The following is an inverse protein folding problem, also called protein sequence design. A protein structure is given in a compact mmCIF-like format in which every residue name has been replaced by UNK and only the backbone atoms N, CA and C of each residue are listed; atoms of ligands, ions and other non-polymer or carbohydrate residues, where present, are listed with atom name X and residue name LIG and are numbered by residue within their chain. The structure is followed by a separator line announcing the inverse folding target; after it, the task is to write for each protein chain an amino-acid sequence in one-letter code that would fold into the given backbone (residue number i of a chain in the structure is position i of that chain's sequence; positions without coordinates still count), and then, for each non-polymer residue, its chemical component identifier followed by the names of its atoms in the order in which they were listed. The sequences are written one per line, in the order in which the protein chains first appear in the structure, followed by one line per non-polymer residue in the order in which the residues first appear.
data_IF_270004482607
#
_entry.id   IF_270004482607
#
_cell.length_a   1.000
_cell.length_b   1.000
_cell.length_c   1.000
_cell.angle_alpha   90.00
_cell.angle_beta   90.00
_cell.angle_gamma   90.00
#
_symmetry.space_group_name_H-M   'P 1'
#
loop_
_entity.id
_entity.type
_entity.pdbx_description
1 polymer ?
#
# COMPACT_ATOMS: atom_id res chain seq x y z
N UNK A 1 -21.13 12.87 1.12
CA UNK A 1 -20.31 11.93 0.72
C UNK A 1 -19.94 12.03 -0.88
N UNK A 2 -18.43 12.32 -0.41
CA UNK A 2 -17.84 12.65 -1.53
C UNK A 2 -16.77 12.10 -2.38
N UNK A 3 -16.38 11.79 -3.38
CA UNK A 3 -15.66 10.99 -3.97
C UNK A 3 -14.13 11.89 -4.70
N UNK A 4 -13.10 11.11 -4.36
CA UNK A 4 -11.79 11.96 -4.88
C UNK A 4 -11.16 10.85 -5.89
N UNK A 5 -10.82 11.39 -7.07
CA UNK A 5 -9.46 10.64 -7.85
C UNK A 5 -8.36 11.29 -7.79
N UNK A 6 -7.08 10.97 -7.77
CA UNK A 6 -6.10 11.73 -7.34
C UNK A 6 -4.54 10.34 -8.33
N UNK A 7 -3.91 11.44 -8.60
CA UNK A 7 -2.95 9.67 -9.43
C UNK A 7 -2.09 9.65 -7.80
N UNK A 8 -1.46 8.22 -8.03
CA UNK A 8 -0.26 7.96 -7.38
C UNK A 8 0.45 8.75 -7.25
N UNK A 9 1.44 9.27 -8.09
CA UNK A 9 2.38 10.16 -7.90
C UNK A 9 2.15 11.54 -7.28
N UNK A 10 1.27 12.05 -7.13
CA UNK A 10 0.54 13.00 -6.94
C UNK A 10 0.03 13.28 -5.70
N UNK A 11 -0.29 12.22 -4.79
CA UNK A 11 -0.77 11.76 -3.90
C UNK A 11 0.79 11.23 -2.87
N UNK A 12 1.66 10.68 -3.44
CA UNK A 12 2.89 10.36 -2.91
C UNK A 12 3.68 11.73 -2.93
N UNK A 13 3.43 12.99 -3.39
CA UNK A 13 4.10 13.93 -3.62
C UNK A 13 3.21 14.91 -2.49
N UNK A 14 2.46 14.50 -2.18
CA UNK A 14 1.41 15.64 -1.14
C UNK A 14 1.52 15.05 0.29
N UNK A 15 1.51 13.85 0.07
CA UNK A 15 1.91 12.91 1.60
C UNK A 15 3.53 12.70 1.96
N UNK A 16 4.16 12.82 1.11
CA UNK A 16 6.04 13.11 1.51
C UNK A 16 5.94 14.63 1.69
N UNK A 17 5.48 15.59 1.56
CA UNK A 17 5.82 17.09 1.31
C UNK A 17 6.02 17.43 2.78
N UNK A 18 6.86 18.61 2.88
CA UNK A 18 7.23 19.00 4.46
C UNK A 18 7.20 20.59 4.60
N UNK A 19 6.34 20.98 3.33
CA UNK A 19 5.82 22.24 3.32
C UNK A 19 4.85 22.27 4.77
N UNK A 20 5.23 23.16 5.46
CA UNK A 20 4.51 23.51 7.23
C UNK A 20 3.39 24.25 7.02
N UNK A 21 3.08 24.81 5.41
CA UNK A 21 1.82 25.68 5.35
C UNK A 21 0.28 24.72 5.77
N UNK A 22 -0.38 25.80 6.62
CA UNK A 22 -2.02 25.21 7.41
C UNK A 22 -2.05 24.50 6.13
N UNK A 23 -2.53 24.96 4.70
CA UNK A 23 -3.14 24.47 3.55
C UNK A 23 -2.30 22.98 3.70
N UNK A 24 -1.11 22.72 3.37
CA UNK A 24 -0.41 21.29 3.24
C UNK A 24 -0.92 20.32 4.12
N UNK A 25 -0.39 20.63 5.51
CA UNK A 25 -0.82 20.08 6.42
C UNK A 25 -2.59 19.29 6.81
N UNK A 26 -3.58 20.50 6.21
CA UNK A 26 -4.83 19.99 5.91
C UNK A 26 -5.13 19.11 5.08
N UNK A 27 -4.56 19.10 3.75
CA UNK A 27 -4.74 18.53 2.61
C UNK A 27 -4.40 17.44 2.93
N UNK A 28 -2.93 16.98 3.88
CA UNK A 28 -2.48 15.55 4.30
C UNK A 28 -3.59 15.15 5.03
N UNK A 29 -3.89 16.02 6.35
CA UNK A 29 -4.99 14.88 7.16
C UNK A 29 -6.13 14.76 6.56
N UNK A 30 -6.50 15.30 6.14
CA UNK A 30 -7.80 14.54 4.97
C UNK A 30 -7.64 13.81 4.22
N UNK A 31 -6.32 13.79 3.02
CA UNK A 31 -6.07 12.33 2.55
C UNK A 31 -5.66 11.35 3.33
N UNK A 32 -5.29 11.77 4.43
CA UNK A 32 -4.82 10.27 5.69
C UNK A 32 -5.80 9.68 6.44
N UNK A 33 -6.98 10.72 7.27
CA UNK A 33 -7.84 10.21 8.38
C UNK A 33 -9.14 10.11 7.97
N UNK A 34 -9.78 11.04 6.60
CA UNK A 34 -10.91 11.16 6.25
C UNK A 34 -11.39 9.55 5.44
N UNK A 35 -10.28 9.47 4.43
CA UNK A 35 -10.72 8.17 3.22
C UNK A 35 -11.64 7.17 4.29
N UNK A 36 -13.10 6.47 3.87
CA UNK A 36 -13.87 5.62 4.59
C UNK A 36 -13.70 4.62 3.48
N UNK A 37 -13.24 4.57 2.79
CA UNK A 37 -12.60 3.28 1.31
C UNK A 37 -11.62 4.17 0.90
N UNK A 38 -10.52 3.01 0.18
CA UNK A 38 -9.47 3.21 -0.18
C UNK A 38 -9.36 2.36 -1.16
N UNK A 39 -9.65 3.13 -2.67
CA UNK A 39 -9.69 2.18 -3.96
C UNK A 39 -8.52 2.27 -4.86
N UNK A 40 -7.64 1.37 -5.09
CA UNK A 40 -6.32 1.41 -5.69
C UNK A 40 -6.36 0.68 -7.42
N UNK A 41 -6.82 1.28 -8.13
CA UNK A 41 -6.62 1.12 -9.70
C UNK A 41 -5.34 0.71 -10.12
N UNK A 42 -5.22 -0.67 -11.01
CA UNK A 42 -3.78 -1.27 -11.23
C UNK A 42 -2.95 -1.33 -10.30
N UNK A 43 -3.52 -2.09 -9.24
CA UNK A 43 -2.68 -2.52 -8.62
C UNK A 43 -1.02 -3.24 -8.83
N UNK A 44 -0.66 -2.94 -10.08
CA UNK A 44 0.53 -3.60 -10.42
C UNK A 44 1.57 -2.34 -10.10
N UNK A 45 0.95 -1.04 -10.28
CA UNK A 45 1.70 0.34 -9.58
C UNK A 45 2.81 0.01 -8.37
N UNK A 46 1.92 -0.43 -7.28
CA UNK A 46 2.84 -0.59 -5.91
C UNK A 46 3.67 -1.82 -6.12
N UNK A 47 3.63 -2.46 -7.21
CA UNK A 47 4.59 -4.05 -7.42
C UNK A 47 6.20 -3.49 -7.10
N UNK A 48 6.44 -2.63 -7.41
CA UNK A 48 8.01 -2.06 -7.79
C UNK A 48 8.48 -1.03 -6.64
N UNK A 49 9.57 -1.76 -6.02
CA UNK A 49 10.01 -0.89 -4.47
C UNK A 49 9.82 0.57 -4.86
N UNK A 50 9.45 1.29 -5.43
CA UNK A 50 9.14 2.94 -4.98
C UNK A 50 8.24 2.90 -3.85
N UNK A 51 9.05 2.77 -2.76
CA UNK A 51 9.02 2.74 -1.67
C UNK A 51 7.58 4.07 -1.43
N UNK A 52 8.33 5.44 -1.72
CA UNK A 52 7.17 6.57 -1.64
C UNK A 52 5.97 6.00 -1.29
N UNK A 53 5.49 5.92 -3.23
CA UNK A 53 4.05 5.51 -2.85
C UNK A 53 3.57 4.40 -2.20
N UNK A 54 4.17 3.13 -1.79
CA UNK A 54 3.70 2.27 -1.50
C UNK A 54 3.82 2.64 0.41
N UNK A 55 4.74 3.31 1.00
CA UNK A 55 4.77 4.11 2.19
C UNK A 55 3.73 4.91 2.33
N UNK A 56 3.53 5.71 1.21
CA UNK A 56 2.45 6.96 1.50
C UNK A 56 1.00 5.98 1.88
N UNK A 57 0.57 5.20 0.92
CA UNK A 57 -0.77 4.45 0.87
C UNK A 57 -0.62 3.69 2.08
N UNK A 58 0.40 3.21 2.51
CA UNK A 58 0.39 2.95 3.88
C UNK A 58 -0.57 3.35 5.14
N UNK A 59 0.08 4.35 5.05
CA UNK A 59 0.15 5.69 6.07
C UNK A 59 -1.68 6.21 6.07
N UNK A 60 -2.35 5.88 5.05
CA UNK A 60 -4.18 5.89 4.93
C UNK A 60 -4.88 5.20 5.74
N UNK A 61 -5.11 5.70 6.83
CA UNK A 61 -6.26 5.11 8.09
C UNK A 61 -7.37 4.97 7.54
N UNK A 62 -7.72 3.85 7.01
CA UNK A 62 -8.91 3.09 6.60
C UNK A 62 -8.79 1.70 6.96
N UNK A 63 -9.87 0.94 7.29
CA UNK A 63 -10.39 -0.63 7.30
C UNK A 63 -10.57 -1.16 5.83
N UNK A 64 -10.99 -0.37 5.00
CA UNK A 64 -11.81 -0.62 3.54
C UNK A 64 -10.79 -0.27 2.66
N UNK A 65 -9.83 -1.43 2.56
CA UNK A 65 -8.46 -1.12 1.23
C UNK A 65 -9.01 -1.93 0.02
N UNK A 66 -9.40 -1.53 -1.35
CA UNK A 66 -9.92 -2.49 -2.57
C UNK A 66 -8.63 -2.17 -3.32
N UNK A 67 -7.94 -3.39 -3.76
CA UNK A 67 -6.70 -3.33 -5.04
C UNK A 67 -7.56 -4.07 -6.09
N UNK A 68 -7.45 -3.13 -7.30
CA UNK A 68 -8.03 -3.58 -8.96
C UNK A 68 -6.93 -4.00 -9.48
N UNK A 69 -6.57 -5.47 -9.89
CA UNK A 69 -5.70 -5.80 -10.89
C UNK A 69 -6.22 -6.76 -11.97
N UNK A 70 -5.82 -6.80 -13.14
CA UNK A 70 -6.08 -7.74 -13.72
C UNK A 70 -5.18 -9.30 -13.69
N UNK A 71 -4.01 -8.94 -12.95
CA UNK A 71 -3.29 -10.32 -12.59
C UNK A 71 -2.98 -9.99 -11.04
N UNK A 72 -2.64 -11.05 -10.23
CA UNK A 72 -2.24 -11.34 -9.15
C UNK A 72 -0.69 -10.58 -8.68
N UNK A 73 0.32 -10.81 -9.37
CA UNK A 73 1.66 -10.65 -9.26
C UNK A 73 2.49 -10.71 -10.87
N UNK A 74 3.31 -10.33 -11.49
CA UNK A 74 3.80 -9.94 -12.56
C UNK A 74 4.60 -10.95 -12.57
N UNK A 75 5.99 -11.37 -11.62
CA UNK A 75 6.44 -12.01 -12.04
C UNK A 75 7.46 -12.90 -10.50
N UNK A 76 6.96 -12.01 -9.69
CA UNK A 76 7.66 -12.13 -7.96
C UNK A 76 7.04 -12.15 -7.09
N UNK A 77 6.58 -13.10 -6.22
CA UNK A 77 5.76 -13.35 -4.78
C UNK A 77 5.80 -12.51 -4.12
N UNK A 78 6.68 -11.83 -3.78
CA UNK A 78 7.32 -10.22 -2.68
C UNK A 78 6.23 -9.46 -3.33
N UNK A 79 5.74 -9.28 -4.65
CA UNK A 79 4.44 -8.27 -4.57
C UNK A 79 3.06 -8.77 -3.87
N UNK A 80 3.01 -9.98 -3.75
CA UNK A 80 1.64 -10.36 -3.40
C UNK A 80 1.65 -10.25 -1.76
N UNK A 81 2.85 -10.27 -1.19
CA UNK A 81 3.06 -9.95 0.35
C UNK A 81 2.97 -8.43 0.44
N UNK A 82 3.55 -7.75 -0.54
CA UNK A 82 3.25 -6.16 -0.22
C UNK A 82 1.95 -5.30 -0.32
N UNK A 83 1.24 -6.30 -1.52
CA UNK A 83 -0.48 -6.21 -1.41
C UNK A 83 -1.27 -6.37 -0.11
N UNK A 84 -0.63 -7.61 0.39
CA UNK A 84 -1.12 -8.12 1.56
C UNK A 84 -0.94 -7.26 2.53
N UNK A 85 0.31 -6.54 3.10
CA UNK A 85 0.33 -5.96 4.07
C UNK A 85 -0.18 -4.42 3.71
N UNK A 86 -0.40 -3.73 2.27
CA UNK A 86 -1.12 -2.86 2.65
C UNK A 86 -2.58 -2.70 3.07
N UNK A 87 -3.40 -3.62 1.83
CA UNK A 87 -4.63 -4.29 2.98
C UNK A 87 -5.09 -5.02 3.71
N UNK A 88 -4.11 -5.64 4.84
CA UNK A 88 -4.23 -6.09 5.69
C UNK A 88 -3.04 -6.00 6.86
N UNK A 89 -2.31 -5.30 6.91
CA UNK A 89 -1.45 -4.77 8.03
C UNK A 89 -1.14 -6.08 9.05
N UNK A 90 -0.08 -6.26 8.91
CA UNK A 90 0.16 -7.57 9.83
C UNK A 90 -0.39 -8.99 9.34
N UNK A 91 -1.07 -9.16 8.54
CA UNK A 91 -1.12 -10.69 8.20
C UNK A 91 -0.41 -11.18 8.16
N UNK A 92 0.69 -11.30 7.40
CA UNK A 92 1.82 -12.60 7.39
C UNK A 92 2.43 -12.81 9.04
N UNK A 93 2.36 -11.88 9.86
CA UNK A 93 2.87 -12.11 11.15
C UNK A 93 1.78 -12.57 12.27
N UNK A 94 0.12 -12.96 11.94
CA UNK A 94 -0.12 -13.92 12.45
C UNK A 94 -0.07 -15.19 12.91
N UNK A 95 -0.10 -15.96 13.97
CA UNK A 95 -0.12 -17.56 13.82
C UNK A 95 -0.36 -18.36 12.66
N UNK A 96 -1.55 -17.89 12.30
CA UNK A 96 -2.41 -18.41 11.27
C UNK A 96 -1.80 -18.62 10.16
N UNK A 97 -1.53 -17.39 9.96
CA UNK A 97 -0.53 -16.88 8.74
C UNK A 97 0.95 -17.80 7.95
N UNK A 98 1.31 -17.95 9.18
CA UNK A 98 2.79 -18.18 9.65
C UNK A 98 3.59 -19.21 8.95
N UNK A 99 2.37 -20.70 9.38
CA UNK A 99 2.84 -21.96 8.66
C UNK A 99 3.08 -21.82 6.62
N UNK A 100 1.72 -20.85 6.69
CA UNK A 100 1.79 -20.68 4.85
C UNK A 100 2.53 -19.70 4.30
N UNK A 101 3.18 -18.28 5.06
CA UNK A 101 4.65 -17.71 5.04
C UNK A 101 5.35 -18.33 4.90
N UNK A 102 5.92 -19.28 5.72
CA UNK A 102 7.03 -20.12 5.63
C UNK A 102 7.26 -21.06 4.35
N UNK A 103 6.36 -21.62 4.52
CA UNK A 103 6.11 -22.36 2.75
C UNK A 103 6.59 -21.74 1.69
N UNK A 104 5.65 -21.05 1.54
CA UNK A 104 5.82 -19.62 0.19
C UNK A 104 7.45 -19.50 0.41
N UNK A 105 7.98 -19.26 1.25
CA UNK A 105 9.29 -18.52 1.74
C UNK A 105 10.56 -19.46 1.74
N UNK A 106 9.78 -21.09 1.48
CA UNK A 106 11.03 -22.17 1.86
C UNK A 106 10.94 -22.45 -0.10
N UNK A 107 10.05 -22.17 -0.82
CA UNK A 107 9.83 -22.27 -2.25
C UNK A 107 10.36 -21.34 -2.99
N UNK A 108 10.38 -19.83 -2.94
CA UNK A 108 10.68 -19.15 -3.61
C UNK A 108 12.24 -18.16 -3.21
N UNK A 109 13.01 -18.34 -3.93
CA UNK A 109 14.30 -17.44 -3.69
C UNK A 109 13.73 -15.44 -3.55
N UNK A 110 13.47 -15.37 -2.08
CA UNK A 110 13.22 -13.75 -1.93
C UNK A 110 14.65 -13.02 -1.65
N UNK A 111 14.83 -12.80 -2.41
CA UNK A 111 16.35 -11.96 -2.56
C UNK A 111 15.86 -10.89 -1.35
N UNK A 112 16.09 -11.23 0.00
CA UNK A 112 16.30 -9.93 0.77
C UNK A 112 17.15 -9.20 0.37
N UNK A 113 16.59 -8.07 0.26
CA UNK A 113 17.12 -6.53 0.41
C UNK A 113 17.66 -6.01 1.71
N UNK A 114 18.82 -6.39 2.25
CA UNK A 114 19.16 -5.80 3.21
C UNK A 114 19.20 -4.34 3.33
#
# INVERSE_FOLDING_TARGET
KSILFLGYKQFSSIVADHDTSKTAIACQEILLTYPSILILDEGHTPRNEDTDVLNCLKKVQTRRKVVLSGTLYQNHVKEVFNILDLVRPKFLNLETSRAIRRRIQSRVPISDAR
#
